data_IF_679785977520
#
_entry.id   IF_679785977520
#
_cell.length_a   1.000
_cell.length_b   1.000
_cell.length_c   1.000
_cell.angle_alpha   90.00
_cell.angle_beta   90.00
_cell.angle_gamma   90.00
#
_symmetry.space_group_name_H-M   'P 1'
#
loop_
_entity.id
_entity.type
_entity.pdbx_description
1 polymer ?
#
# COMPACT_ATOMS: atom_id res chain seq x y z
N UNK A 1 -21.22 20.24 -19.76
CA UNK A 1 -21.65 19.02 -18.74
C UNK A 1 -21.53 17.70 -18.73
N UNK A 2 -22.24 16.99 -19.73
CA UNK A 2 -22.19 15.95 -19.89
C UNK A 2 -20.93 14.77 -20.50
N UNK A 3 -19.72 15.18 -20.49
CA UNK A 3 -18.41 14.31 -20.20
C UNK A 3 -17.96 14.28 -18.59
N UNK A 4 -18.84 15.09 -17.85
CA UNK A 4 -18.35 15.08 -16.24
C UNK A 4 -19.36 13.86 -15.88
N UNK A 5 -20.85 14.06 -15.98
CA UNK A 5 -21.35 13.23 -15.45
C UNK A 5 -20.76 11.91 -16.65
N UNK A 6 -20.52 11.21 -17.57
CA UNK A 6 -20.64 10.32 -18.12
C UNK A 6 -19.20 10.07 -17.66
N UNK A 7 -18.09 10.20 -17.05
CA UNK A 7 -17.08 10.26 -16.30
C UNK A 7 -17.12 9.28 -15.07
N UNK A 8 -18.05 10.29 -14.19
CA UNK A 8 -18.64 9.90 -12.97
C UNK A 8 -19.49 8.20 -13.16
N UNK A 9 -20.27 8.19 -14.09
CA UNK A 9 -20.84 6.96 -14.27
C UNK A 9 -19.65 5.63 -14.54
N UNK A 10 -18.65 5.96 -15.46
CA UNK A 10 -17.92 5.12 -15.77
C UNK A 10 -16.76 5.05 -14.63
N UNK A 11 -16.55 5.91 -13.66
CA UNK A 11 -15.96 5.78 -12.29
C UNK A 11 -16.78 4.79 -11.30
N UNK A 12 -18.16 5.24 -11.39
CA UNK A 12 -18.75 4.04 -9.64
C UNK A 12 -19.07 2.36 -10.97
N UNK A 13 -19.41 2.30 -12.21
CA UNK A 13 -19.17 1.29 -12.27
C UNK A 13 -17.54 0.44 -12.36
N UNK A 14 -16.78 0.84 -12.39
CA UNK A 14 -15.53 0.83 -12.18
C UNK A 14 -14.94 0.05 -10.51
N UNK A 15 -15.95 1.18 -9.83
CA UNK A 15 -15.83 0.70 -8.36
C UNK A 15 -16.67 -0.54 -8.12
N UNK A 16 -17.81 -0.51 -8.51
CA UNK A 16 -18.75 -1.52 -8.44
C UNK A 16 -17.99 -3.31 -8.69
N UNK A 17 -17.44 -3.17 -10.07
CA UNK A 17 -16.76 -4.14 -10.49
C UNK A 17 -15.56 -4.87 -9.59
N UNK A 18 -15.00 -3.50 -9.42
CA UNK A 18 -14.14 -3.80 -8.39
C UNK A 18 -14.35 -4.25 -6.73
N UNK A 19 -15.44 -3.97 -6.50
CA UNK A 19 -16.25 -4.43 -5.01
C UNK A 19 -16.53 -5.73 -5.24
N UNK A 20 -17.18 -6.45 -6.54
CA UNK A 20 -17.33 -7.38 -6.64
C UNK A 20 -16.45 -8.89 -7.28
N UNK A 21 -15.01 -8.77 -7.13
CA UNK A 21 -14.35 -9.28 -7.72
C UNK A 21 -13.76 -10.29 -6.29
N UNK A 22 -13.90 -11.65 -6.15
CA UNK A 22 -13.76 -12.92 -5.27
C UNK A 22 -12.13 -12.55 -4.90
N UNK A 23 -11.70 -12.61 -3.55
CA UNK A 23 -10.17 -12.54 -3.15
C UNK A 23 -9.39 -13.70 -4.04
N UNK A 24 -10.29 -15.13 -4.18
CA UNK A 24 -9.90 -15.97 -4.98
C UNK A 24 -9.10 -15.62 -6.25
N UNK A 25 -9.84 -14.80 -7.00
CA UNK A 25 -9.48 -14.08 -8.26
C UNK A 25 -8.66 -13.21 -8.11
N UNK A 26 -8.35 -12.37 -7.32
CA UNK A 26 -6.96 -11.39 -6.65
C UNK A 26 -5.67 -12.19 -6.50
N UNK A 27 -6.01 -13.33 -5.52
CA UNK A 27 -4.79 -14.51 -5.39
C UNK A 27 -4.18 -15.06 -6.80
N UNK A 28 -5.05 -15.22 -7.39
CA UNK A 28 -4.54 -15.75 -8.91
C UNK A 28 -3.56 -15.02 -9.60
N UNK A 29 -3.94 -13.48 -9.25
CA UNK A 29 -3.18 -12.41 -9.96
C UNK A 29 -1.97 -12.39 -9.21
N UNK A 30 -2.26 -11.94 -7.75
CA UNK A 30 -1.10 -12.19 -6.70
C UNK A 30 0.40 -13.25 -6.82
N UNK A 31 -0.40 -14.40 -7.42
CA UNK A 31 0.63 -15.42 -7.74
C UNK A 31 1.59 -15.17 -9.31
N UNK A 32 0.57 -14.53 -10.01
CA UNK A 32 1.58 -14.84 -11.00
C UNK A 32 2.48 -13.21 -11.06
N UNK A 33 2.72 -12.56 -10.07
CA UNK A 33 3.55 -11.76 -10.12
C UNK A 33 4.71 -12.04 -9.34
N UNK A 34 5.50 -11.72 -9.11
CA UNK A 34 7.66 -12.18 -8.92
C UNK A 34 7.35 -12.03 -7.29
N UNK A 35 7.45 -12.88 -6.02
CA UNK A 35 7.42 -12.91 -4.87
C UNK A 35 7.56 -11.72 -3.95
N UNK A 36 8.52 -11.11 -3.87
CA UNK A 36 9.03 -10.21 -3.54
C UNK A 36 7.53 -8.82 -4.04
N UNK A 37 6.91 -8.73 -4.83
CA UNK A 37 5.65 -7.77 -5.27
C UNK A 37 4.78 -7.77 -4.59
N UNK A 38 4.18 -9.47 -4.26
CA UNK A 38 2.78 -10.48 -3.93
C UNK A 38 1.93 -9.69 -2.96
N UNK A 39 2.87 -9.23 -1.85
CA UNK A 39 2.49 -8.61 -1.07
C UNK A 39 1.96 -7.34 -1.23
N UNK A 40 3.25 -6.38 -1.86
CA UNK A 40 2.68 -4.98 -2.55
C UNK A 40 1.25 -5.47 -3.86
N UNK A 41 1.37 -5.97 -4.64
CA UNK A 41 -0.53 -6.28 -5.09
C UNK A 41 -1.43 -6.70 -4.13
N UNK A 42 -1.58 -7.80 -3.05
CA UNK A 42 -1.94 -7.76 -2.95
C UNK A 42 -2.86 -6.42 -1.48
N UNK A 43 -1.87 -5.74 -1.22
CA UNK A 43 -2.14 -4.30 -0.59
C UNK A 43 -2.97 -3.34 -1.28
N UNK A 44 -2.38 -3.32 -2.36
CA UNK A 44 -3.40 -2.52 -3.48
C UNK A 44 -4.76 -2.21 -3.69
N UNK A 45 -4.88 -4.03 -4.00
CA UNK A 45 -6.19 -4.62 -3.82
C UNK A 45 -7.18 -4.59 -2.54
N UNK A 46 -6.71 -4.32 -1.67
CA UNK A 46 -7.20 -4.35 -0.52
C UNK A 46 -7.16 -2.70 0.13
N UNK A 47 -6.72 -2.06 -0.25
CA UNK A 47 -7.08 -0.46 -0.04
C UNK A 47 -7.80 0.08 -1.58
N UNK A 48 -8.04 -0.75 -2.54
CA UNK A 48 -8.82 -0.40 -3.44
C UNK A 48 -10.18 -0.12 -3.40
N UNK A 49 -10.11 -1.11 -2.69
CA UNK A 49 -11.86 -1.78 -2.34
C UNK A 49 -12.58 -1.05 -0.72
N UNK A 50 -11.65 -0.36 -0.27
CA UNK A 50 -11.98 0.39 0.77
C UNK A 50 -11.76 2.08 0.75
N UNK A 51 -12.44 2.81 1.36
CA UNK A 51 -13.03 4.21 1.22
C UNK A 51 -11.08 4.72 1.12
N UNK A 52 -10.70 5.96 0.86
CA UNK A 52 -9.24 6.57 1.28
C UNK A 52 -8.99 6.60 2.49
N UNK A 53 -10.18 7.09 3.26
CA UNK A 53 -10.55 7.52 4.91
C UNK A 53 -10.29 6.48 5.20
N UNK A 54 -9.56 6.05 6.63
CA UNK A 54 -9.54 4.84 7.64
C UNK A 54 -8.49 3.40 7.01
N UNK A 55 -7.76 3.76 6.14
CA UNK A 55 -7.29 2.66 5.66
C UNK A 55 -6.30 2.37 6.82
N UNK A 56 -6.77 0.86 6.86
CA UNK A 56 -5.45 0.09 8.05
C UNK A 56 -4.38 -0.45 6.91
N UNK A 57 -3.29 0.26 7.60
CA UNK A 57 -1.66 -0.61 6.73
C UNK A 57 -1.41 -1.86 7.94
N UNK A 58 -0.63 -2.69 7.21
CA UNK A 58 -0.17 -3.77 7.85
C UNK A 58 1.54 -3.44 8.40
N UNK A 59 2.39 -3.69 8.92
CA UNK A 59 3.54 -3.42 9.57
C UNK A 59 4.64 -3.61 8.30
N UNK A 60 4.21 -4.95 7.32
CA UNK A 60 5.36 -4.78 6.22
C UNK A 60 4.82 -3.90 4.93
N UNK A 61 3.35 -3.58 4.85
CA UNK A 61 3.05 -2.30 3.94
C UNK A 61 4.00 -1.19 3.92
N UNK A 62 3.80 -0.72 5.63
CA UNK A 62 4.60 0.38 6.48
C UNK A 62 6.04 0.62 5.77
N UNK A 63 6.89 -0.90 6.20
CA UNK A 63 8.31 -1.06 5.51
C UNK A 63 8.05 -0.40 4.28
N UNK A 64 7.81 -1.19 3.21
CA UNK A 64 7.63 -0.94 1.86
C UNK A 64 7.49 0.51 1.67
N UNK A 65 6.42 0.89 2.03
CA UNK A 65 6.02 2.78 2.19
C UNK A 65 7.51 3.70 2.67
N UNK A 66 8.34 2.81 3.85
CA UNK A 66 9.14 3.64 4.42
C UNK A 66 10.35 3.42 3.16
N UNK A 67 10.70 2.30 2.64
CA UNK A 67 11.65 1.99 1.79
C UNK A 67 11.66 3.15 0.53
N UNK A 68 10.51 3.15 0.21
CA UNK A 68 10.02 3.83 -1.07
C UNK A 68 10.48 5.47 -1.01
N UNK A 69 9.80 5.44 0.54
CA UNK A 69 10.18 7.00 0.69
C UNK A 69 11.63 7.45 1.00
N UNK A 70 12.42 6.58 1.07
CA UNK A 70 13.70 6.71 1.43
C UNK A 70 14.41 6.66 0.24
N UNK A 71 14.18 5.74 -1.15
CA UNK A 71 14.63 5.87 -1.90
C UNK A 71 14.00 7.16 -3.10
N UNK A 72 13.09 7.82 -3.19
CA UNK A 72 12.52 9.02 -3.63
C UNK A 72 11.01 9.48 -2.54
N UNK A 73 11.79 10.26 -2.12
CA UNK A 73 10.80 11.42 -1.30
C UNK A 73 9.92 12.18 -2.18
N UNK A 74 10.23 12.77 -3.10
CA UNK A 74 9.48 13.37 -4.32
C UNK A 74 8.22 12.11 -4.55
N UNK A 75 9.10 11.43 -5.50
CA UNK A 75 8.00 10.36 -5.90
C UNK A 75 6.92 10.01 -4.86
N UNK A 76 7.35 9.64 -3.47
CA UNK A 76 6.30 9.28 -2.55
C UNK A 76 5.45 10.20 -2.53
N UNK A 77 5.65 11.94 -2.64
CA UNK A 77 4.82 12.82 -2.37
C UNK A 77 3.94 12.70 -3.70
N UNK A 78 4.84 12.96 -5.04
CA UNK A 78 3.82 12.62 -5.88
C UNK A 78 2.98 11.74 -5.98
N UNK A 79 3.15 10.27 -5.65
CA UNK A 79 2.30 9.19 -5.63
C UNK A 79 1.36 9.11 -5.26
N UNK A 80 1.47 9.54 -3.85
CA UNK A 80 -0.04 9.95 -2.55
C UNK A 80 -0.64 10.93 -2.87
N UNK A 81 -0.17 12.34 -3.81
CA UNK A 81 -0.84 13.06 -3.46
C UNK A 81 -1.73 12.91 -5.33
N UNK A 82 -1.56 11.73 -5.75
CA UNK A 82 -1.92 12.14 -7.11
C UNK A 82 -3.31 10.62 -6.90
N UNK A 83 -3.05 10.02 -5.72
CA UNK A 83 -3.64 9.17 -4.75
C UNK A 83 -3.65 7.51 -5.95
N UNK A 84 -2.41 7.28 -6.62
CA UNK A 84 -2.01 6.50 -7.43
C UNK A 84 -1.53 5.24 -6.73
N UNK A 85 -1.64 5.29 -5.44
CA UNK A 85 -0.65 3.93 -4.46
C UNK A 85 -1.18 4.40 -3.51
N UNK A 86 -1.74 3.07 -2.93
CA UNK A 86 -2.50 3.50 -1.30
C UNK A 86 -1.78 4.27 -0.08
N UNK A 87 -0.93 5.26 -0.30
CA UNK A 87 0.38 4.96 0.62
C UNK A 87 -0.52 6.00 1.81
N UNK A 88 0.73 5.39 2.92
CA UNK A 88 0.34 6.23 4.08
C UNK A 88 1.15 7.49 4.83
N UNK A 89 0.00 8.98 5.00
CA UNK A 89 0.70 9.91 4.78
C UNK A 89 1.75 10.48 6.25
N UNK A 90 2.74 11.46 5.68
CA UNK A 90 4.19 11.38 6.45
C UNK A 90 3.27 11.50 7.73
N UNK A 91 2.46 11.57 8.80
CA UNK A 91 2.23 11.87 9.96
C UNK A 91 1.43 10.44 10.22
N UNK A 92 1.01 8.91 9.70
CA UNK A 92 1.02 8.22 9.61
C UNK A 92 1.98 7.04 10.41
N UNK A 93 3.03 7.55 9.00
CA UNK A 93 4.40 6.72 9.23
C UNK A 93 4.91 6.93 10.02
N UNK A 94 5.22 8.09 10.21
CA UNK A 94 5.77 9.13 11.57
C UNK A 94 5.54 7.98 13.29
N UNK A 95 3.83 7.72 13.04
CA UNK A 95 3.32 7.32 14.22
C UNK A 95 3.72 5.67 13.97
N UNK A 96 3.60 4.97 13.08
CA UNK A 96 3.99 4.05 12.76
C UNK A 96 5.78 3.86 13.36
N UNK A 97 6.68 4.59 12.87
CA UNK A 97 7.94 4.39 12.98
C UNK A 97 8.39 4.53 14.43
N UNK A 98 7.41 5.54 15.10
CA UNK A 98 7.85 5.53 16.49
C UNK A 98 7.28 4.17 17.53
N UNK A 99 6.15 3.62 16.56
CA UNK A 99 5.67 2.33 17.12
C UNK A 99 7.31 0.66 17.17
N UNK A 100 7.84 1.58 15.93
CA UNK A 100 9.12 0.72 15.50
C UNK A 100 9.67 1.02 16.76
N UNK A 101 9.67 0.18 17.76
CA UNK A 101 10.62 0.48 19.00
C UNK A 101 12.16 -0.16 18.16
N UNK A 102 13.37 0.08 17.96
CA UNK A 102 14.76 0.14 17.31
C UNK A 102 15.33 -0.37 18.85
N UNK A 103 15.36 -1.78 18.24
CA UNK A 103 16.00 -2.41 19.43
C UNK A 103 17.58 -2.41 19.17
N UNK A 104 18.27 -1.25 20.10
CA UNK A 104 19.41 -0.52 20.24
C UNK A 104 20.29 -1.61 20.83
N UNK A 105 21.48 -1.69 20.30
CA UNK A 105 22.60 -2.80 20.66
C UNK A 105 22.66 -3.71 19.60
N UNK A 106 23.77 -4.92 19.49
CA UNK A 106 23.90 -5.86 18.73
C UNK A 106 22.70 -6.88 19.57
N UNK A 107 22.01 -7.15 18.10
CA UNK A 107 21.48 -8.25 18.27
C UNK A 107 21.84 -9.38 18.25
N UNK A 108 21.68 -10.20 19.70
CA UNK A 108 22.60 -11.76 19.42
C UNK A 108 22.39 -12.54 18.50
N UNK A 109 21.21 -12.40 17.65
CA UNK A 109 21.10 -13.31 15.88
C UNK A 109 21.52 -13.13 15.28
N UNK A 110 22.68 -11.70 15.38
CA UNK A 110 23.69 -11.53 14.21
C UNK A 110 25.11 -11.69 14.81
N UNK A 111 25.24 -12.20 16.19
CA UNK A 111 26.29 -12.11 16.65
C UNK A 111 27.10 -13.73 16.27
N UNK A 112 26.16 -14.27 16.92
CA UNK A 112 26.43 -16.04 17.11
C UNK A 112 26.72 -16.97 15.49
N UNK A 113 26.83 -16.35 14.35
CA UNK A 113 27.53 -16.95 13.22
C UNK A 113 28.81 -16.58 12.76
N UNK A 114 30.14 -17.32 13.59
CA UNK A 114 31.53 -17.09 12.99
C UNK A 114 31.89 -18.31 13.71
#
# INVERSE_FOLDING_TARGET
MEKITTLKISLTKSREKLAKVPDKDIEKIVLSVPQGQQELVRNIFKCSKVSLKGRRYTIEWIYECLLMKIKGPALYRKLRRENKLPLPSPRTLNRFIRKLRPKWGFQEKYILTS
#
